data_IF_023900366416
#
_entry.id   IF_023900366416
#
_cell.length_a   1.000
_cell.length_b   1.000
_cell.length_c   1.000
_cell.angle_alpha   90.00
_cell.angle_beta   90.00
_cell.angle_gamma   90.00
#
_symmetry.space_group_name_H-M   'P 1'
#
loop_
_entity.id
_entity.type
_entity.pdbx_description
1 polymer ?
#
# COMPACT_ATOMS: atom_id res chain seq x y z
N UNK A 1 -15.50 17.25 -3.93
CA UNK A 1 -14.00 16.54 -3.81
C UNK A 1 -13.18 17.07 -2.94
N UNK A 2 -12.07 16.90 -2.08
CA UNK A 2 -10.90 17.47 -1.25
C UNK A 2 -10.00 18.00 -2.31
N UNK A 3 -9.54 19.02 -1.96
CA UNK A 3 -8.29 20.05 -2.76
C UNK A 3 -7.33 18.95 -3.13
N UNK A 4 -6.85 18.46 -4.56
CA UNK A 4 -5.00 17.87 -4.52
C UNK A 4 -4.26 18.99 -4.06
N UNK A 5 -3.05 18.26 -3.36
CA UNK A 5 -1.40 18.83 -2.98
C UNK A 5 -0.98 19.38 -4.73
N UNK A 6 -0.65 19.78 -5.44
CA UNK A 6 -0.01 20.12 -6.54
C UNK A 6 1.76 19.72 -6.22
N UNK A 7 2.12 19.27 -6.92
CA UNK A 7 3.56 18.82 -7.22
C UNK A 7 4.30 19.33 -8.24
N UNK A 8 5.30 19.56 -7.75
CA UNK A 8 6.52 20.26 -8.68
C UNK A 8 7.49 18.85 -9.54
N UNK A 9 7.39 18.38 -10.48
CA UNK A 9 8.31 17.68 -11.21
C UNK A 9 8.87 17.92 -12.64
N UNK A 10 9.98 17.36 -13.33
CA UNK A 10 10.22 17.20 -14.60
C UNK A 10 9.66 16.79 -15.64
N UNK A 11 9.57 17.37 -16.69
CA UNK A 11 8.97 16.79 -17.78
C UNK A 11 9.22 14.71 -18.17
N UNK A 12 10.01 14.73 -17.81
CA UNK A 12 10.68 13.26 -17.75
C UNK A 12 10.02 12.01 -17.03
N UNK A 13 10.06 12.89 -15.28
CA UNK A 13 9.07 12.60 -14.79
C UNK A 13 7.48 12.27 -14.38
N UNK A 14 6.64 13.32 -15.55
CA UNK A 14 5.71 13.12 -15.95
C UNK A 14 5.14 12.01 -17.34
N UNK A 15 5.99 12.15 -18.22
CA UNK A 15 6.49 11.19 -19.11
C UNK A 15 6.44 10.33 -18.52
N UNK A 16 7.36 9.58 -17.59
CA UNK A 16 7.09 8.17 -16.85
C UNK A 16 6.08 7.87 -16.60
N UNK A 17 5.29 8.66 -16.11
CA UNK A 17 4.40 8.31 -14.81
C UNK A 17 3.00 8.20 -16.29
N UNK A 18 3.04 9.15 -17.14
CA UNK A 18 1.74 8.91 -18.14
C UNK A 18 2.30 7.93 -18.67
N UNK A 19 3.48 6.80 -18.79
CA UNK A 19 3.83 5.71 -19.28
C UNK A 19 3.45 4.85 -18.55
N UNK A 20 3.69 4.90 -17.23
CA UNK A 20 3.82 3.55 -16.52
C UNK A 20 2.18 2.81 -16.62
N UNK A 21 1.12 3.31 -17.15
CA UNK A 21 0.10 2.89 -17.46
C UNK A 21 -0.86 2.16 -15.78
N UNK A 22 -1.68 0.84 -15.96
CA UNK A 22 -2.46 0.67 -14.92
C UNK A 22 -1.86 0.80 -13.61
N UNK A 23 -2.37 1.59 -12.38
CA UNK A 23 -1.24 1.68 -11.34
C UNK A 23 -2.00 0.52 -10.35
N UNK A 24 -1.54 -0.29 -9.57
CA UNK A 24 -2.58 -0.84 -8.16
C UNK A 24 -2.11 -0.34 -6.59
N UNK A 25 -0.56 -0.24 -6.68
CA UNK A 25 -0.05 0.05 -5.25
C UNK A 25 0.88 1.48 -5.42
N UNK A 26 1.31 1.51 -4.41
CA UNK A 26 2.21 2.74 -4.33
C UNK A 26 2.90 3.03 -2.61
N UNK A 27 3.93 3.42 -2.37
CA UNK A 27 4.70 2.41 -0.99
C UNK A 27 5.47 4.13 -0.67
N UNK A 28 5.74 4.92 0.40
CA UNK A 28 6.36 5.58 0.57
C UNK A 28 7.80 4.85 1.34
N UNK A 29 9.10 5.74 1.01
CA UNK A 29 10.57 4.38 1.38
C UNK A 29 10.32 4.63 3.25
N UNK A 30 10.88 4.12 3.75
CA UNK A 30 11.26 4.20 5.28
C UNK A 30 11.64 5.55 5.69
N UNK A 31 12.23 6.12 4.83
CA UNK A 31 13.50 7.54 5.20
C UNK A 31 12.04 9.06 4.52
N UNK A 32 11.31 8.29 4.38
CA UNK A 32 9.97 9.56 3.21
C UNK A 32 10.88 9.85 1.65
N UNK A 33 12.04 9.10 1.25
CA UNK A 33 12.73 10.20 0.18
C UNK A 33 12.61 9.52 -0.91
N UNK A 34 11.97 8.02 -0.82
CA UNK A 34 11.32 6.94 -2.13
C UNK A 34 9.57 7.13 -2.11
N UNK A 35 9.40 7.08 -3.28
CA UNK A 35 7.79 6.82 -3.73
C UNK A 35 7.99 5.72 -4.37
N UNK A 36 7.43 4.49 -4.34
CA UNK A 36 7.29 3.40 -5.40
C UNK A 36 5.84 3.67 -5.78
N UNK A 37 5.86 3.16 -6.92
CA UNK A 37 4.71 3.12 -8.01
C UNK A 37 4.74 1.37 -8.63
N UNK A 38 3.48 0.92 -8.50
CA UNK A 38 3.55 -0.41 -8.81
C UNK A 38 2.75 0.01 -10.58
N UNK A 39 3.27 -0.37 -11.34
CA UNK A 39 3.22 -0.78 -12.60
C UNK A 39 2.09 -2.11 -13.27
N UNK A 40 0.82 -2.47 -12.96
CA UNK A 40 0.61 -3.36 -13.46
C UNK A 40 0.41 -3.55 -14.71
N UNK A 41 0.87 -5.32 -15.25
CA UNK A 41 0.61 -5.00 -16.44
C UNK A 41 2.43 -5.07 -17.44
N UNK A 42 2.81 -4.03 -16.75
CA UNK A 42 3.90 -3.60 -17.51
C UNK A 42 5.38 -4.15 -17.06
N UNK A 43 5.39 -5.02 -16.35
CA UNK A 43 6.34 -6.03 -15.19
C UNK A 43 7.22 -4.72 -15.10
N UNK A 44 7.22 -3.93 -13.96
CA UNK A 44 7.82 -2.69 -13.52
C UNK A 44 7.43 -1.79 -12.54
N UNK A 45 8.21 -1.29 -11.87
CA UNK A 45 8.00 -0.50 -10.66
C UNK A 45 9.09 1.16 -11.22
N UNK A 46 8.29 2.27 -10.59
CA UNK A 46 8.97 3.53 -10.85
C UNK A 46 8.91 3.77 -9.36
N UNK A 47 10.23 4.31 -9.04
CA UNK A 47 11.03 4.53 -7.69
C UNK A 47 11.49 6.38 -7.68
N UNK A 48 10.24 6.90 -7.16
CA UNK A 48 9.74 8.79 -7.35
C UNK A 48 10.87 8.80 -6.44
N UNK A 49 12.12 9.92 -6.77
CA UNK A 49 12.42 10.40 -5.42
C UNK A 49 12.22 11.77 -5.27
N UNK A 50 11.10 11.79 -3.85
CA UNK A 50 10.29 12.80 -3.57
C UNK A 50 10.65 13.91 -2.36
N UNK A 51 10.67 14.87 -2.16
CA UNK A 51 10.90 15.84 -0.89
C UNK A 51 9.21 16.50 -0.84
N UNK A 52 9.20 16.18 0.59
CA UNK A 52 8.14 16.70 1.08
C UNK A 52 8.45 17.93 2.15
N UNK A 53 7.86 19.10 1.87
CA UNK A 53 8.47 19.75 3.07
C UNK A 53 6.93 20.70 3.52
N UNK A 54 7.00 20.99 4.82
CA UNK A 54 5.33 21.30 5.60
C UNK A 54 5.84 22.62 4.97
N UNK A 55 4.55 23.33 5.15
CA UNK A 55 4.23 24.89 4.84
C UNK A 55 3.09 25.32 5.44
N UNK A 56 3.19 26.42 5.72
CA UNK A 56 2.18 27.33 6.86
C UNK A 56 1.03 26.68 6.41
N UNK A 57 0.13 26.29 5.23
CA UNK A 57 -0.96 25.79 4.68
C UNK A 57 -1.16 24.72 3.91
N UNK A 58 -0.23 24.05 2.87
CA UNK A 58 -0.72 22.62 2.67
C UNK A 58 0.98 21.91 2.40
N UNK A 59 1.50 21.34 2.89
CA UNK A 59 2.70 20.30 2.02
C UNK A 59 3.20 20.87 0.37
N UNK A 60 4.72 21.49 0.11
CA UNK A 60 5.14 21.42 -1.22
C UNK A 60 5.93 19.90 -1.26
N UNK A 61 5.59 19.42 -2.36
CA UNK A 61 5.51 18.28 -3.21
C UNK A 61 7.04 18.23 -4.41
N UNK A 62 7.92 18.18 -4.16
CA UNK A 62 8.70 18.25 -5.17
C UNK A 62 9.09 16.46 -5.85
N UNK A 63 9.21 16.05 -7.10
CA UNK A 63 9.25 14.71 -7.71
C UNK A 63 10.88 15.36 -8.00
N UNK A 64 11.79 14.84 -7.62
CA UNK A 64 13.06 15.93 -8.31
C UNK A 64 13.51 14.73 -9.72
N UNK A 65 13.15 13.51 -9.54
CA UNK A 65 13.83 12.25 -10.60
C UNK A 65 13.04 11.29 -10.47
N UNK A 66 13.37 10.17 -11.03
CA UNK A 66 12.80 8.91 -10.91
C UNK A 66 13.86 7.72 -11.49
N UNK A 67 13.82 6.67 -11.43
CA UNK A 67 14.28 5.01 -11.91
C UNK A 67 13.23 4.19 -11.68
N UNK A 68 12.79 3.59 -13.62
CA UNK A 68 12.66 2.93 -13.55
C UNK A 68 12.69 1.40 -13.67
N UNK A 69 12.32 0.85 -12.73
CA UNK A 69 12.99 -0.98 -12.22
C UNK A 69 12.00 -2.21 -13.11
N UNK A 70 12.90 -2.62 -13.95
CA UNK A 70 11.78 -3.94 -14.73
C UNK A 70 12.28 -5.01 -13.77
N UNK A 71 12.19 -6.19 -14.34
CA UNK A 71 12.66 -7.87 -14.18
C UNK A 71 11.41 -8.42 -13.98
N UNK A 72 11.52 -10.03 -14.99
CA UNK A 72 10.84 -10.43 -15.65
C UNK A 72 9.97 -11.29 -14.16
N UNK A 73 10.85 -11.14 -13.29
CA UNK A 73 10.22 -11.50 -11.84
C UNK A 73 9.10 -10.60 -11.08
N UNK A 74 8.63 -9.62 -11.49
CA UNK A 74 7.89 -8.53 -11.07
C UNK A 74 6.64 -9.17 -11.89
N UNK A 75 6.50 -9.71 -13.01
CA UNK A 75 5.16 -9.91 -13.30
C UNK A 75 4.31 -9.04 -13.43
N UNK A 76 2.81 -8.86 -13.31
CA UNK A 76 1.82 -8.50 -12.67
C UNK A 76 2.09 -7.91 -11.49
N UNK A 77 2.64 -6.65 -11.29
CA UNK A 77 3.12 -6.34 -10.34
C UNK A 77 1.70 -5.50 -9.50
N UNK A 78 0.57 -6.11 -8.27
CA UNK A 78 0.14 -5.78 -7.50
C UNK A 78 0.38 -4.76 -6.42
N UNK A 79 1.24 -5.79 -5.59
CA UNK A 79 1.45 -5.16 -4.07
C UNK A 79 2.72 -5.11 -3.48
N UNK A 80 3.15 -3.85 -3.41
CA UNK A 80 4.43 -4.04 -3.21
C UNK A 80 4.73 -3.26 -1.36
N UNK A 81 5.70 -3.50 -1.05
CA UNK A 81 6.47 -2.91 0.57
C UNK A 81 7.69 -2.50 0.59
N UNK A 82 8.10 -2.10 1.76
CA UNK A 82 9.53 -2.02 1.54
C UNK A 82 10.20 -2.24 2.72
N UNK A 83 11.20 -2.94 2.55
CA UNK A 83 11.80 -4.01 3.98
C UNK A 83 13.14 -3.06 4.73
N UNK A 84 13.78 -1.91 3.67
CA UNK A 84 14.18 -0.76 4.32
C UNK A 84 14.74 0.12 3.21
N UNK A 85 14.99 1.43 3.30
CA UNK A 85 15.23 2.16 2.15
C UNK A 85 16.02 2.00 0.79
N UNK A 86 16.41 0.95 0.79
CA UNK A 86 16.93 0.53 -0.81
C UNK A 86 16.54 -1.30 -1.06
N UNK A 87 15.64 -1.80 -0.09
CA UNK A 87 14.91 -3.19 -0.64
C UNK A 87 13.85 -3.56 -0.31
N UNK A 88 13.20 -3.89 -1.68
CA UNK A 88 11.41 -3.96 -1.52
C UNK A 88 10.98 -5.19 -1.54
N UNK A 89 9.65 -5.27 -1.36
CA UNK A 89 9.41 -6.63 -2.13
C UNK A 89 8.29 -6.39 -3.04
N UNK A 90 7.71 -7.05 -3.53
CA UNK A 90 6.50 -6.86 -4.90
C UNK A 90 5.98 -8.36 -4.83
N UNK A 91 4.45 -8.26 -4.79
CA UNK A 91 3.24 -9.27 -4.35
C UNK A 91 3.03 -8.90 -6.10
N UNK A 92 3.33 -10.14 -6.89
CA UNK A 92 2.72 -10.12 -8.39
C UNK A 92 1.70 -11.30 -8.82
N UNK A 93 0.89 -11.11 -9.58
CA UNK A 93 -0.28 -12.05 -9.95
C UNK A 93 -0.30 -13.28 -10.48
N UNK A 94 1.41 -13.26 -10.66
CA UNK A 94 1.79 -14.41 -11.55
C UNK A 94 1.72 -15.78 -10.62
N UNK A 95 1.58 -15.30 -9.26
CA UNK A 95 1.70 -16.19 -8.29
C UNK A 95 3.01 -16.90 -7.17
N UNK A 96 3.84 -15.49 -7.09
CA UNK A 96 5.11 -15.70 -6.45
C UNK A 96 5.30 -13.71 -5.90
N UNK A 97 6.00 -13.65 -4.68
CA UNK A 97 6.41 -12.63 -4.13
C UNK A 97 8.10 -12.73 -4.82
N UNK A 98 8.83 -11.28 -5.00
CA UNK A 98 9.85 -11.33 -5.23
C UNK A 98 10.47 -10.25 -4.53
N UNK A 99 11.86 -10.51 -3.70
CA UNK A 99 12.50 -9.45 -3.11
C UNK A 99 13.75 -8.58 -4.18
N UNK A 100 13.86 -7.45 -3.92
CA UNK A 100 14.70 -6.89 -5.06
C UNK A 100 15.40 -5.48 -4.10
N UNK A 101 16.45 -5.31 -4.49
CA UNK A 101 17.24 -3.96 -3.97
C UNK A 101 17.43 -2.70 -5.43
N UNK A 102 17.19 -2.08 -4.87
CA UNK A 102 17.81 -0.81 -5.83
C UNK A 102 19.44 -0.63 -6.02
N UNK A 103 19.05 -0.49 -7.64
CA UNK A 103 20.47 -0.01 -8.07
C UNK A 103 21.79 0.49 -7.12
N UNK A 104 22.74 0.38 -7.21
CA UNK A 104 23.64 0.66 -6.74
C UNK A 104 24.00 2.67 -7.47
N UNK A 105 24.53 3.49 -6.81
CA UNK A 105 25.26 4.68 -7.40
C UNK A 105 23.76 5.18 -7.44
N UNK A 106 23.31 6.53 -8.34
CA UNK A 106 22.45 7.47 -8.92
C UNK A 106 21.85 6.88 -9.95
N UNK A 107 21.21 6.09 -10.12
CA UNK A 107 20.48 5.62 -11.30
C UNK A 107 19.29 6.70 -11.53
N UNK A 108 19.69 7.60 -11.94
CA UNK A 108 18.47 8.52 -12.48
C UNK A 108 17.86 9.06 -13.44
N UNK A 109 16.48 8.43 -14.13
CA UNK A 109 16.19 9.19 -15.68
C UNK A 109 16.31 7.94 -16.05
N UNK A 110 16.60 6.84 -15.57
CA UNK A 110 16.73 5.75 -16.56
C UNK A 110 15.77 4.73 -16.02
N UNK A 111 15.58 3.88 -17.09
CA UNK A 111 15.08 2.10 -16.95
C UNK A 111 16.16 1.40 -16.59
N UNK A 112 16.15 -0.10 -15.97
CA UNK A 112 17.20 -0.52 -15.22
C UNK A 112 16.17 -2.00 -14.93
N UNK A 113 17.39 -3.29 -15.61
CA UNK A 113 16.79 -4.18 -15.46
C UNK A 113 17.39 -4.77 -14.14
N UNK A 114 16.68 -5.53 -13.57
CA UNK A 114 17.45 -5.94 -12.23
C UNK A 114 16.67 -7.25 -11.84
N UNK A 115 17.54 -7.77 -11.37
CA UNK A 115 17.18 -9.13 -10.94
C UNK A 115 16.93 -9.64 -9.29
N UNK A 116 16.36 -10.17 -9.04
CA UNK A 116 15.27 -10.29 -7.82
C UNK A 116 16.67 -11.06 -6.42
N UNK A 117 16.90 -10.48 -5.40
CA UNK A 117 17.40 -10.89 -4.29
C UNK A 117 17.10 -12.18 -3.99
N UNK A 118 15.66 -12.52 -3.88
CA UNK A 118 14.88 -13.92 -3.76
C UNK A 118 13.56 -13.85 -4.70
N UNK A 119 13.24 -15.43 -4.78
CA UNK A 119 11.85 -15.65 -5.48
C UNK A 119 10.93 -16.28 -4.18
N UNK A 120 10.13 -15.92 -3.74
CA UNK A 120 9.47 -17.13 -2.59
C UNK A 120 7.97 -17.49 -3.55
N UNK A 121 8.17 -18.91 -3.81
CA UNK A 121 6.72 -19.26 -4.23
C UNK A 121 6.21 -19.65 -3.59
N UNK A 122 5.86 -19.87 -2.17
CA UNK A 122 5.50 -20.63 -1.46
C UNK A 122 5.54 -22.20 -1.09
N UNK A 123 5.18 -23.24 -0.62
CA UNK A 123 5.18 -24.52 -0.55
C UNK A 123 3.85 -25.03 -0.63
N UNK A 124 4.06 -26.86 -0.73
CA UNK A 124 3.40 -27.60 -1.30
C UNK A 124 1.56 -27.32 -0.32
N UNK A 125 1.45 -26.72 1.17
CA UNK A 125 1.00 -26.57 2.13
C UNK A 125 0.53 -25.04 2.17
N UNK A 126 1.37 -24.12 1.75
CA UNK A 126 0.75 -22.52 1.59
C UNK A 126 1.21 -22.13 0.62
N UNK A 127 0.70 -22.26 -0.81
CA UNK A 127 0.70 -22.02 -2.24
C UNK A 127 0.37 -20.13 -2.15
N UNK A 128 1.57 -19.42 -2.81
CA UNK A 128 1.16 -18.43 -3.40
C UNK A 128 0.23 -18.79 -4.65
N UNK A 129 -0.76 -17.70 -4.46
CA UNK A 129 -1.72 -17.60 -6.19
C UNK A 129 -2.60 -16.53 -5.97
N UNK A 130 -1.82 -15.64 -7.30
CA UNK A 130 -2.58 -14.40 -7.44
C UNK A 130 -2.94 -13.68 -6.00
N UNK A 131 -1.19 -13.32 -5.87
CA UNK A 131 -0.70 -12.43 -4.84
C UNK A 131 -1.32 -11.08 -4.80
N UNK A 132 -2.18 -10.56 -3.92
CA UNK A 132 -2.77 -9.29 -4.46
C UNK A 132 -1.78 -7.66 -3.73
N UNK A 133 -1.86 -8.26 -2.28
CA UNK A 133 -0.74 -7.60 -1.78
C UNK A 133 0.67 -8.16 -0.82
N UNK A 134 1.29 -7.33 -0.40
CA UNK A 134 2.08 -7.73 0.75
C UNK A 134 2.71 -6.94 1.59
N UNK A 135 2.81 -7.10 2.99
CA UNK A 135 3.11 -5.79 4.22
C UNK A 135 4.24 -6.94 4.82
N UNK A 136 4.98 -6.40 5.42
CA UNK A 136 6.30 -6.73 6.03
C UNK A 136 6.34 -6.09 7.55
N UNK A 137 6.54 -7.00 8.08
CA UNK A 137 6.61 -7.25 9.56
C UNK A 137 7.76 -7.60 10.09
N UNK A 138 8.86 -6.64 10.71
CA UNK A 138 9.75 -6.97 11.31
C UNK A 138 9.85 -7.82 12.66
N UNK A 139 10.67 -8.91 12.47
CA UNK A 139 10.64 -9.70 13.66
C UNK A 139 12.40 -9.67 14.47
N UNK A 140 12.65 -10.52 15.30
CA UNK A 140 13.89 -10.53 16.03
C UNK A 140 14.96 -10.92 15.20
N UNK A 141 16.20 -10.76 15.03
CA UNK A 141 17.47 -11.52 14.86
C UNK A 141 17.67 -11.32 13.01
N UNK A 142 16.84 -10.52 12.77
CA UNK A 142 17.15 -10.06 11.10
C UNK A 142 16.04 -11.53 10.35
N UNK A 143 14.97 -11.42 11.60
CA UNK A 143 13.98 -12.00 10.72
C UNK A 143 12.43 -10.90 10.50
N UNK A 144 12.16 -11.70 8.97
CA UNK A 144 11.19 -10.92 8.65
C UNK A 144 10.01 -12.05 8.77
N UNK A 145 8.99 -11.19 8.52
CA UNK A 145 7.16 -11.57 8.24
C UNK A 145 6.77 -11.12 7.04
N UNK A 146 6.74 -11.38 5.37
CA UNK A 146 6.07 -11.25 4.59
C UNK A 146 4.72 -11.71 4.53
N UNK A 147 3.23 -10.85 5.13
CA UNK A 147 2.05 -11.67 4.96
C UNK A 147 1.81 -10.85 4.02
N UNK A 148 1.06 -11.90 2.87
CA UNK A 148 0.76 -11.75 1.58
C UNK A 148 -0.98 -12.12 1.15
N UNK A 149 -1.72 -11.57 0.65
CA UNK A 149 -3.30 -11.48 0.39
C UNK A 149 -3.02 -12.51 -0.62
N UNK A 150 -3.64 -13.91 -0.78
CA UNK A 150 -4.10 -14.21 -2.01
C UNK A 150 -5.39 -14.09 -2.21
N UNK A 151 -5.72 -13.42 -3.23
CA UNK A 151 -7.11 -13.29 -3.88
C UNK A 151 -8.20 -14.49 -4.02
N UNK A 152 -7.73 -15.52 -5.31
CA UNK A 152 -8.15 -16.28 -5.59
C UNK A 152 -8.15 -17.67 -4.46
N UNK A 153 -7.54 -17.82 -3.49
CA UNK A 153 -7.47 -18.83 -2.66
C UNK A 153 -8.04 -18.38 -1.16
N UNK A 154 -8.79 -17.04 -1.20
CA UNK A 154 -9.32 -16.56 0.03
C UNK A 154 -8.55 -16.46 0.97
N UNK A 155 -7.28 -15.79 1.09
CA UNK A 155 -6.38 -16.41 2.41
C UNK A 155 -5.17 -15.29 2.22
N UNK A 156 -4.95 -15.15 3.40
CA UNK A 156 -3.38 -14.55 3.71
C UNK A 156 -2.22 -15.53 4.49
N UNK A 157 -0.95 -15.63 3.66
CA UNK A 157 -0.39 -16.45 3.79
C UNK A 157 1.29 -15.75 4.58
N UNK A 158 1.50 -16.17 5.57
CA UNK A 158 2.93 -15.51 6.11
C UNK A 158 4.33 -16.54 6.07
N UNK A 159 4.94 -15.96 5.53
CA UNK A 159 5.96 -16.07 4.88
C UNK A 159 7.37 -15.38 5.57
N UNK A 160 8.15 -16.25 6.67
CA UNK A 160 9.04 -16.09 7.30
C UNK A 160 10.70 -16.30 6.63
N UNK A 161 10.98 -15.18 5.97
CA UNK A 161 12.34 -14.63 5.58
C UNK A 161 13.90 -14.13 6.84
N UNK A 162 14.76 -14.63 6.32
CA UNK A 162 15.87 -14.23 6.87
C UNK A 162 17.02 -13.34 5.67
N UNK A 163 16.98 -12.16 6.71
CA UNK A 163 17.62 -10.92 5.92
C UNK A 163 19.42 -11.69 5.35
N UNK A 164 19.88 -11.96 6.58
CA UNK A 164 20.99 -12.32 6.46
C UNK A 164 21.63 -13.77 5.31
N UNK A 165 20.30 -14.29 5.38
CA UNK A 165 20.55 -15.31 4.25
C UNK A 165 20.00 -15.34 3.05
N UNK A 166 19.91 -14.05 2.58
CA UNK A 166 19.47 -13.51 1.48
C UNK A 166 18.04 -14.09 1.34
N UNK A 167 17.30 -13.82 1.77
CA UNK A 167 16.08 -14.02 2.58
C UNK A 167 15.38 -15.11 2.08
N UNK A 168 15.91 -16.02 2.43
CA UNK A 168 15.80 -17.40 2.51
C UNK A 168 13.91 -17.75 3.08
N UNK A 169 13.49 -17.87 2.87
CA UNK A 169 12.19 -19.00 3.65
C UNK A 169 12.73 -19.95 4.61
N UNK A 170 12.24 -19.71 5.93
CA UNK A 170 12.63 -19.94 7.00
C UNK A 170 10.94 -21.11 7.18
N UNK A 171 10.21 -20.64 7.09
CA UNK A 171 8.55 -21.69 7.10
C UNK A 171 7.72 -21.20 6.32
N UNK A 172 6.43 -21.36 6.16
CA UNK A 172 5.59 -20.41 5.60
C UNK A 172 4.24 -21.45 6.13
N UNK A 173 3.45 -20.61 6.53
CA UNK A 173 1.81 -20.94 6.64
C UNK A 173 0.70 -20.05 6.34
N UNK A 174 -0.19 -20.57 6.33
CA UNK A 174 -1.87 -19.81 6.00
C UNK A 174 -1.89 -19.07 7.16
N UNK A 175 -1.91 -17.69 7.37
CA UNK A 175 -2.35 -16.92 8.92
C UNK A 175 -3.65 -17.05 8.66
N UNK A 176 -4.07 -16.43 8.08
CA UNK A 176 -5.94 -16.05 7.62
C UNK A 176 -6.26 -16.74 6.38
N UNK A 177 -7.77 -17.31 7.36
CA UNK A 177 -8.87 -17.90 5.88
C UNK A 177 -10.24 -17.50 6.51
N UNK A 178 -10.61 -17.60 7.65
CA UNK A 178 -11.66 -17.60 7.67
C UNK A 178 -12.32 -16.26 7.98
N UNK A 179 -13.66 -16.20 7.35
CA UNK A 179 -14.27 -15.30 6.60
C UNK A 179 -13.58 -13.83 5.52
N UNK A 180 -12.45 -14.23 4.87
CA UNK A 180 -11.91 -13.66 4.08
C UNK A 180 -12.91 -14.23 2.53
N UNK A 181 -13.29 -13.29 1.80
CA UNK A 181 -13.64 -13.41 0.38
C UNK A 181 -12.63 -12.59 -0.86
N UNK A 182 -11.39 -12.88 -1.48
CA UNK A 182 -10.61 -12.13 -2.16
C UNK A 182 -10.40 -11.12 -1.08
N UNK A 183 -9.35 -11.37 -0.80
CA UNK A 183 -8.42 -10.90 0.17
C UNK A 183 -7.54 -10.06 -0.93
N UNK A 184 -7.22 -8.34 -0.41
CA UNK A 184 -6.45 -7.99 -1.45
C UNK A 184 -5.12 -6.57 -0.52
N UNK A 185 -5.74 -5.68 0.10
CA UNK A 185 -4.93 -4.82 0.56
C UNK A 185 -4.71 -5.17 1.68
N UNK A 186 -3.83 -5.09 2.60
CA UNK A 186 -2.96 -5.94 3.65
C UNK A 186 -2.31 -4.41 4.24
N UNK A 187 -2.45 -3.62 5.73
CA UNK A 187 -1.75 -3.01 6.63
C UNK A 187 -1.63 -3.34 7.92
N UNK A 188 -0.64 -3.31 8.13
CA UNK A 188 -0.18 -3.28 9.50
C UNK A 188 0.15 -2.48 10.18
N UNK A 189 -0.99 -1.95 12.08
CA UNK A 189 -0.49 -0.45 12.53
C UNK A 189 1.05 -0.81 12.81
N UNK A 190 1.27 0.43 13.48
CA UNK A 190 2.73 0.80 13.66
C UNK A 190 3.22 0.35 15.14
N UNK A 191 2.31 0.32 15.59
CA UNK A 191 2.43 -0.69 17.30
C UNK A 191 2.87 -2.39 17.08
N UNK A 192 2.45 -2.41 15.65
CA UNK A 192 2.54 -4.01 15.31
C UNK A 192 1.43 -4.81 16.12
N UNK A 193 0.37 -4.34 16.81
CA UNK A 193 -1.00 -4.96 17.60
C UNK A 193 -1.79 -5.25 16.73
N UNK A 194 -2.39 -4.50 15.39
CA UNK A 194 -3.33 -4.86 14.77
C UNK A 194 -2.91 -5.02 13.11
N UNK A 195 -3.59 -6.26 12.03
CA UNK A 195 -3.77 -6.46 10.98
C UNK A 195 -5.05 -6.06 9.98
N UNK A 196 -5.21 -5.34 9.25
CA UNK A 196 -5.96 -4.78 8.24
C UNK A 196 -6.05 -5.52 7.62
N UNK A 197 -7.00 -6.22 6.83
CA UNK A 197 -7.17 -6.86 5.08
C UNK A 197 -8.29 -6.45 4.62
N UNK A 198 -8.32 -6.12 3.47
CA UNK A 198 -9.35 -5.91 2.62
C UNK A 198 -9.88 -7.00 1.79
N UNK A 199 -11.51 -7.20 1.77
CA UNK A 199 -11.94 -8.20 1.67
C UNK A 199 -12.68 -8.09 0.44
N UNK A 200 -12.98 -8.26 -0.89
CA UNK A 200 -13.74 -7.87 -2.15
C UNK A 200 -14.85 -8.07 -2.29
N UNK A 201 -14.95 -9.76 -1.82
CA UNK A 201 -16.36 -10.82 -2.00
C UNK A 201 -16.92 -10.51 -0.95
N UNK A 202 -16.51 -9.54 0.42
CA UNK A 202 -17.22 -9.19 1.05
C UNK A 202 -17.92 -7.43 1.80
N UNK A 203 -17.14 -7.05 0.41
CA UNK A 203 -17.09 -5.16 0.66
C UNK A 203 -16.56 -4.86 1.97
N UNK A 204 -15.87 -5.35 2.54
CA UNK A 204 -15.34 -4.78 4.37
C UNK A 204 -13.77 -4.94 4.05
N UNK A 205 -13.54 -4.52 5.76
CA UNK A 205 -12.67 -4.57 6.00
C UNK A 205 -12.44 -5.31 7.30
N UNK A 206 -11.63 -6.23 7.34
CA UNK A 206 -11.26 -7.50 8.59
C UNK A 206 -10.19 -6.95 9.24
N UNK A 207 -10.23 -6.84 10.50
CA UNK A 207 -9.09 -6.36 11.45
C UNK A 207 -8.56 -7.48 12.43
N UNK A 208 -8.02 -8.01 12.40
CA UNK A 208 -7.09 -9.16 13.64
C UNK A 208 -6.16 -8.23 14.71
N UNK A 209 -6.42 -8.69 16.09
CA UNK A 209 -5.15 -8.58 17.22
C UNK A 209 -4.53 -9.57 17.21
N UNK A 210 -3.04 -9.06 16.61
CA UNK A 210 -2.06 -9.67 16.71
C UNK A 210 -1.01 -9.95 18.01
N UNK A 211 -1.67 -9.50 19.50
CA UNK A 211 -1.00 -9.52 20.59
C UNK A 211 -1.33 -11.29 20.80
N UNK A 212 -2.19 -11.61 20.39
CA UNK A 212 -2.45 -13.22 20.40
C UNK A 212 -1.93 -14.16 18.63
N UNK A 213 -0.91 -15.33 19.06
CA UNK A 213 -1.01 -15.97 17.87
C UNK A 213 -2.52 -16.69 17.07
N UNK A 214 -1.86 -15.53 15.97
CA UNK A 214 -3.16 -16.19 14.51
C UNK A 214 -3.21 -17.61 13.57
N UNK A 215 -4.05 -17.65 13.70
CA UNK A 215 -4.34 -19.05 12.19
C UNK A 215 -5.71 -18.89 11.83
N UNK A 216 -5.31 -19.90 10.65
CA UNK A 216 -6.47 -20.16 9.58
C UNK A 216 -8.28 -19.75 10.43
N UNK A 217 -8.23 -20.20 11.37
CA UNK A 217 -9.62 -20.45 11.84
C UNK A 217 -9.35 -18.91 12.78
N UNK A 218 -9.15 -17.82 12.99
CA UNK A 218 -8.89 -17.00 13.67
C UNK A 218 -10.15 -16.08 13.29
N UNK A 219 -10.74 -15.97 13.65
CA UNK A 219 -12.07 -14.95 13.45
C UNK A 219 -11.72 -13.13 13.68
N UNK A 220 -12.22 -12.46 12.90
CA UNK A 220 -11.59 -11.06 12.84
C UNK A 220 -12.26 -10.41 14.51
N UNK A 221 -11.22 -9.48 14.66
CA UNK A 221 -11.49 -8.62 15.88
C UNK A 221 -12.68 -7.52 15.57
N UNK A 222 -12.17 -6.90 14.70
CA UNK A 222 -13.22 -5.76 14.02
C UNK A 222 -13.68 -5.93 12.89
N UNK A 223 -14.48 -5.32 12.28
CA UNK A 223 -15.09 -5.30 10.59
C UNK A 223 -14.99 -3.83 10.50
N UNK A 224 -14.67 -3.44 9.29
CA UNK A 224 -14.97 -1.74 8.85
C UNK A 224 -15.75 -1.84 7.34
N UNK A 225 -17.08 -1.65 7.57
CA UNK A 225 -18.33 -1.64 6.61
C UNK A 225 -18.14 -0.78 5.98
N UNK A 226 -19.15 -1.15 5.02
CA UNK A 226 -19.67 0.67 4.22
C UNK A 226 -18.69 0.94 3.04
N UNK A 227 -17.34 -0.02 2.41
CA UNK A 227 -16.76 -0.13 1.63
C UNK A 227 -17.47 -0.80 0.35
N UNK A 228 -16.87 -0.36 -0.96
CA UNK A 228 -17.86 -1.38 -2.21
C UNK A 228 -17.15 -2.24 -2.69
N UNK A 229 -15.79 -1.65 -3.11
CA UNK A 229 -14.75 -2.78 -3.43
C UNK A 229 -13.50 -2.08 -2.69
N UNK A 230 -13.42 -2.75 -1.35
CA UNK A 230 -12.12 -2.14 -0.63
C UNK A 230 -10.89 -2.69 -0.89
N UNK A 231 -9.41 -1.86 -1.52
CA UNK A 231 -8.53 -1.92 -2.24
C UNK A 231 -7.35 -1.66 -0.89
N UNK A 232 -6.54 -0.90 -1.62
CA UNK A 232 -5.39 -0.50 -0.16
C UNK A 232 -6.21 0.04 0.82
N UNK A 233 -5.03 -0.08 1.84
CA UNK A 233 -5.14 0.40 3.40
C UNK A 233 -4.36 0.90 3.72
N UNK A 234 -4.26 1.43 5.03
CA UNK A 234 -3.32 2.04 5.62
C UNK A 234 -3.57 2.91 6.88
N UNK A 235 -3.04 2.58 8.02
CA UNK A 235 -3.08 3.02 9.24
C UNK A 235 -2.38 4.37 9.81
N UNK A 236 -2.65 5.27 9.87
CA UNK A 236 -2.23 6.30 10.47
C UNK A 236 -1.35 6.31 11.45
N UNK A 237 -0.14 6.83 11.36
CA UNK A 237 0.73 6.78 12.44
C UNK A 237 0.50 7.05 14.13
N UNK A 238 -0.46 7.52 14.34
CA UNK A 238 -0.77 7.47 15.36
C UNK A 238 -1.51 6.05 15.85
N UNK A 239 -2.31 5.42 14.81
CA UNK A 239 -3.26 4.32 14.75
C UNK A 239 -4.49 4.90 15.21
N UNK A 240 -4.94 6.14 15.11
CA UNK A 240 -6.30 6.42 15.65
C UNK A 240 -7.66 6.23 14.09
N UNK A 241 -6.85 6.09 12.70
CA UNK A 241 -7.42 6.08 11.54
C UNK A 241 -7.00 5.19 11.03
N UNK A 242 -7.73 4.88 10.09
CA UNK A 242 -7.52 3.78 8.76
C UNK A 242 -8.18 4.62 7.34
N UNK A 243 -7.77 4.59 6.61
CA UNK A 243 -7.65 4.90 5.25
C UNK A 243 -8.15 3.81 4.64
N UNK A 244 -9.08 3.78 3.99
CA UNK A 244 -9.64 2.98 2.57
C UNK A 244 -9.41 3.27 1.44
N UNK A 245 -8.43 2.84 0.15
CA UNK A 245 -9.10 3.01 -1.34
C UNK A 245 -10.30 2.46 -1.50
N UNK A 246 -11.46 2.43 -1.91
CA UNK A 246 -12.69 2.24 -2.75
C UNK A 246 -12.34 2.22 -4.34
N UNK A 247 -12.07 1.06 -4.84
CA UNK A 247 -11.64 0.74 -6.07
C UNK A 247 -13.38 0.44 -7.00
N UNK A 248 -14.56 0.49 -5.69
CA UNK A 248 -15.83 0.40 -6.63
C UNK A 248 -16.67 1.70 -6.38
N UNK A 249 -15.69 3.22 -6.12
CA UNK A 249 -16.57 4.27 -6.16
C UNK A 249 -15.19 5.42 -6.06
N UNK A 250 -15.72 6.87 -6.10
CA UNK A 250 -14.14 7.72 -6.04
C UNK A 250 -13.74 7.77 -4.98
N UNK A 251 -14.08 7.59 -3.91
CA UNK A 251 -13.91 7.04 -2.61
C UNK A 251 -12.73 6.91 -1.83
N UNK A 252 -12.01 7.47 -0.97
CA UNK A 252 -11.20 6.97 0.10
C UNK A 252 -12.17 6.82 1.63
N UNK A 253 -12.38 5.90 2.08
CA UNK A 253 -13.09 6.08 3.44
C UNK A 253 -11.95 6.03 4.51
N UNK A 254 -12.62 7.24 5.24
CA UNK A 254 -11.84 7.26 7.04
C UNK A 254 -12.32 6.51 7.80
N UNK A 255 -12.12 5.41 8.67
CA UNK A 255 -12.79 5.24 9.99
C UNK A 255 -11.57 5.49 11.00
N UNK A 256 -12.67 5.77 12.27
CA UNK A 256 -11.65 6.44 13.42
C UNK A 256 -12.04 5.59 14.16
N UNK A 257 -10.74 5.51 15.58
CA UNK A 257 -10.69 4.77 16.40
C UNK A 257 -9.92 5.35 17.66
N UNK A 258 -10.83 5.86 18.82
CA UNK A 258 -9.62 6.30 19.98
C UNK A 258 -9.55 4.67 20.86
N UNK A 259 -9.80 3.69 20.92
CA UNK A 259 -9.78 2.45 21.54
C UNK A 259 -9.74 1.46 20.83
N UNK A 260 -8.94 1.39 19.90
CA UNK A 260 -8.75 0.28 19.61
C UNK A 260 -9.50 -0.21 18.34
N UNK A 261 -9.14 -1.11 17.68
CA UNK A 261 -10.13 -1.79 16.22
C UNK A 261 -10.91 -2.89 16.50
N UNK A 262 -11.44 -3.35 17.38
CA UNK A 262 -12.75 -4.72 18.30
C UNK A 262 -13.63 -3.55 17.33
N UNK A 263 -14.79 -4.98 17.35
CA UNK A 263 -16.13 -4.60 16.70
C UNK A 263 -16.12 -4.01 15.38
N UNK A 264 -17.68 -3.27 15.00
CA UNK A 264 -18.05 -3.02 13.81
C UNK A 264 -17.83 -0.97 13.50
N UNK A 265 -17.56 -1.25 12.54
CA UNK A 265 -17.07 0.35 12.11
C UNK A 265 -17.74 1.03 10.83
N UNK A 266 -18.34 1.96 11.13
CA UNK A 266 -18.69 2.60 9.77
C UNK A 266 -17.79 3.82 9.13
N UNK A 267 -17.54 4.12 8.55
CA UNK A 267 -16.55 5.33 8.01
C UNK A 267 -17.31 6.42 8.84
N UNK A 268 -15.99 6.68 9.31
CA UNK A 268 -16.19 8.87 10.18
C UNK A 268 -16.43 9.65 9.39
N UNK A 269 -16.04 9.39 7.89
CA UNK A 269 -15.97 10.48 6.68
C UNK A 269 -15.55 9.48 5.60
N UNK A 270 -16.47 10.05 4.11
CA UNK A 270 -16.11 9.50 2.90
C UNK A 270 -15.75 10.48 1.67
N UNK A 271 -14.16 10.52 1.60
CA UNK A 271 -14.00 11.99 0.38
C UNK A 271 -13.89 11.17 -0.50
N UNK A 272 -13.95 12.31 -1.61
CA UNK A 272 -13.96 12.01 -3.47
C UNK A 272 -12.68 12.01 -3.67
N UNK A 273 -11.78 11.73 -4.16
CA UNK A 273 -10.35 11.75 -4.60
C UNK A 273 -10.58 11.84 -6.31
N UNK A 274 -11.52 11.53 -6.72
CA UNK A 274 -11.40 11.37 -8.54
C UNK A 274 -12.77 11.70 -8.89
N UNK A 275 -13.37 12.43 -9.80
CA UNK A 275 -14.49 12.97 -10.12
C UNK A 275 -15.01 11.78 -10.90
N UNK A 276 -16.28 12.26 -11.36
CA UNK A 276 -17.06 11.12 -11.78
C UNK A 276 -16.47 10.50 -13.70
N UNK A 277 -16.27 11.60 -14.28
CA UNK A 277 -15.21 11.22 -15.59
C UNK A 277 -14.99 10.41 -15.37
N UNK A 278 -13.41 10.32 -14.46
CA UNK A 278 -11.77 10.15 -14.36
C UNK A 278 -12.57 8.58 -13.95
N UNK A 279 -13.64 8.52 -13.53
CA UNK A 279 -13.92 7.24 -12.21
C UNK A 279 -14.44 6.32 -13.40
N UNK A 280 -15.73 6.81 -14.02
CA UNK A 280 -16.33 5.95 -15.45
C UNK A 280 -15.01 5.94 -16.46
N UNK A 281 -14.13 6.32 -16.80
CA UNK A 281 -13.20 6.14 -17.86
C UNK A 281 -12.21 4.84 -17.12
N UNK A 282 -11.88 5.04 -15.91
CA UNK A 282 -11.12 4.08 -15.12
C UNK A 282 -11.80 2.76 -14.93
N UNK A 283 -13.20 2.30 -15.62
CA UNK A 283 -13.56 0.81 -14.96
C UNK A 283 -13.10 -0.13 -15.95
N UNK A 284 -12.19 -0.21 -15.81
CA UNK A 284 -11.47 -1.51 -16.22
C UNK A 284 -12.63 -2.68 -16.37
N UNK A 285 -13.21 -2.81 -15.43
CA UNK A 285 -14.33 -4.01 -14.76
C UNK A 285 -15.96 -3.40 -14.18
N UNK A 286 -17.11 -3.82 -13.90
CA UNK A 286 -17.94 -3.58 -13.04
C UNK A 286 -17.93 -2.55 -12.04
N UNK A 287 -16.96 -3.48 -11.71
CA UNK A 287 -16.81 -3.36 -9.98
C UNK A 287 -15.83 -2.26 -9.58
N UNK A 288 -14.82 -2.10 -10.45
CA UNK A 288 -13.58 -0.91 -10.26
C UNK A 288 -13.28 0.03 -11.42
N UNK A 289 -13.20 1.25 -11.02
CA UNK A 289 -12.93 2.58 -11.96
C UNK A 289 -12.06 3.88 -10.52
N UNK A 290 -12.38 3.43 -9.14
CA UNK A 290 -11.85 4.29 -8.34
C UNK A 290 -10.61 4.07 -7.81
N UNK A 291 -9.86 4.72 -6.20
CA UNK A 291 -8.57 4.85 -6.27
C UNK A 291 -8.26 3.39 -5.47
N UNK A 292 -7.13 2.99 -6.01
CA UNK A 292 -6.54 1.40 -5.90
C UNK A 292 -5.37 1.44 -4.39
N UNK A 293 -4.25 1.93 -4.40
CA UNK A 293 -3.38 1.94 -4.02
C UNK A 293 -3.18 3.14 -3.06
N UNK A 294 -2.67 3.24 -1.55
CA UNK A 294 -2.96 4.53 -1.02
C UNK A 294 -1.18 4.44 0.10
N UNK A 295 -0.58 5.53 0.30
CA UNK A 295 0.08 5.60 1.27
C UNK A 295 0.27 6.83 2.20
N UNK A 296 0.68 7.03 3.26
CA UNK A 296 0.57 7.84 3.85
C UNK A 296 2.15 8.23 4.26
N UNK A 297 2.93 9.65 4.29
CA UNK A 297 3.93 10.06 4.36
C UNK A 297 4.43 9.54 5.82
N UNK A 298 5.78 9.55 5.79
CA UNK A 298 6.18 9.40 7.39
C UNK A 298 5.76 9.96 8.88
N UNK A 299 5.84 11.46 8.08
CA UNK A 299 5.46 12.57 8.93
C UNK A 299 3.52 12.56 9.37
N UNK A 300 3.11 11.81 8.35
CA UNK A 300 1.51 11.57 8.75
C UNK A 300 0.77 13.43 8.71
N UNK A 301 1.64 14.01 7.19
CA UNK A 301 0.92 15.26 6.76
C UNK A 301 0.35 15.17 5.71
N UNK A 302 0.69 14.54 4.41
CA UNK A 302 0.44 13.59 3.09
C UNK A 302 0.13 12.32 2.84
N UNK A 303 -1.03 12.08 2.18
CA UNK A 303 -1.70 10.83 1.57
C UNK A 303 -1.49 10.90 -0.22
N UNK A 304 -0.87 10.39 -0.27
CA UNK A 304 -0.31 9.48 -2.09
C UNK A 304 -1.44 8.80 -2.16
N UNK A 305 -2.69 8.94 -3.76
CA UNK A 305 -3.41 8.03 -4.15
C UNK A 305 -2.93 7.95 -5.28
N UNK A 306 -2.89 6.30 -5.68
CA UNK A 306 -3.57 6.08 -7.65
C UNK A 306 -4.49 5.66 -7.64
N UNK A 307 -4.44 5.47 -8.52
CA UNK A 307 -6.09 4.60 -9.79
C UNK A 307 -5.78 4.50 -11.46
N UNK A 308 -6.06 3.59 -11.94
CA UNK A 308 -6.05 3.84 -13.45
C UNK A 308 -6.01 5.20 -13.90
N UNK A 309 -6.68 5.58 -14.25
CA UNK A 309 -6.65 7.25 -14.78
C UNK A 309 -5.96 8.37 -13.89
N UNK A 310 -5.14 8.28 -13.12
CA UNK A 310 -4.73 9.41 -12.16
C UNK A 310 -3.62 8.22 -11.29
N UNK A 311 -2.53 7.96 -12.07
CA UNK A 311 -1.04 7.10 -11.43
C UNK A 311 -0.72 7.87 -10.51
N UNK A 312 -0.48 8.80 -9.58
CA UNK A 312 -0.47 9.34 -9.17
C UNK A 312 -0.93 11.15 -8.79
N UNK A 313 -2.01 11.00 -7.12
CA UNK A 313 -2.06 12.28 -6.50
C UNK A 313 -1.66 12.59 -5.31
N UNK A 314 -1.52 13.67 -4.71
CA UNK A 314 -0.95 13.58 -3.27
C UNK A 314 -2.24 14.77 -2.69
N UNK A 315 -2.60 14.20 -1.70
CA UNK A 315 -4.10 14.77 -0.60
C UNK A 315 -2.91 15.73 0.55
N UNK A 316 -3.59 16.27 1.48
CA UNK A 316 -3.43 16.89 2.82
C UNK A 316 -4.40 15.62 4.06
N UNK A 317 -3.47 15.03 4.54
CA UNK A 317 -3.97 13.91 5.41
C UNK A 317 -5.29 15.00 6.39
N UNK A 318 -4.66 15.81 7.06
CA UNK A 318 -5.76 16.75 7.69
C UNK A 318 -7.19 16.98 6.73
N UNK A 319 -6.89 16.93 5.40
CA UNK A 319 -8.21 17.16 5.22
C UNK A 319 -9.04 15.82 4.42
N UNK A 320 -8.11 15.25 4.32
CA UNK A 320 -9.06 13.86 4.70
C UNK A 320 -9.54 13.50 5.58
N UNK A 321 -8.73 13.21 6.64
CA UNK A 321 -9.96 13.04 7.84
C UNK A 321 -10.49 14.09 8.79
N UNK A 322 -10.09 15.13 7.94
CA UNK A 322 -11.45 16.23 8.62
C UNK A 322 -10.92 17.03 9.86
N UNK A 323 -9.87 16.61 10.32
CA UNK A 323 -8.76 17.53 11.15
C UNK A 323 -8.51 19.25 10.66
N UNK A 324 -9.21 19.99 11.64
CA UNK A 324 -8.19 21.57 11.27
C UNK A 324 -6.80 21.31 11.28
N UNK A 325 -6.01 22.35 10.27
CA UNK A 325 -4.53 22.00 10.54
C UNK A 325 -4.25 22.62 11.21
N UNK A 326 -3.08 21.67 12.54
CA UNK A 326 -3.18 22.80 13.99
C UNK A 326 -2.26 24.07 13.39
N UNK A 327 -2.75 25.11 14.35
CA UNK A 327 -1.95 26.39 14.16
C UNK A 327 -0.72 25.93 14.54
N UNK A 328 0.15 26.52 13.81
CA UNK A 328 1.45 26.30 14.45
C UNK A 328 1.70 26.71 15.91
N UNK A 329 1.67 25.87 16.92
CA UNK A 329 2.32 26.69 18.46
C UNK A 329 3.48 27.90 18.17
N UNK A 330 3.06 29.12 18.27
CA UNK A 330 4.27 30.12 18.27
C UNK A 330 4.29 30.16 19.74
N UNK A 331 5.49 29.35 20.15
CA UNK A 331 6.10 29.81 21.54
C UNK A 331 6.68 30.84 21.38
N UNK A 332 6.80 32.06 21.70
CA UNK A 332 7.27 33.09 22.30
C UNK A 332 8.26 33.04 23.34
N UNK A 333 9.79 32.71 22.79
CA UNK A 333 10.92 32.96 23.76
C UNK A 333 11.00 34.09 24.42
#
# INVERSE_FOLDING_TARGET
MIPRIDFVATGAVNDALAAIGRTEDLRFSPDNRLLAVAGYGRRRCLMLRIDIEPTAGAARIVIRDFVELRSESMGEVHGLDFIDNRTFVVANRDGLVAVFALPQGDPAGQGHEISPLRVIKGSRFCRLRTPGSVAVRRESHGRLSLLVCNNYTHRVTRHVVHRRWGYRALWNQVLLEQGLDIPDGIALSHDGRWVAVSSHGTNDVKIYDMSAPLGPETRPAGVLENANYPHGLRFTQDGSHILVADAGSPMVHVYASDEGWKGRRTPSRSVAVLDDERFLRGRASVEEGGPKGLDIDKSNSVVAVTCQEQPLAFYGLSSIVGRKAAEPEFRVL
#
